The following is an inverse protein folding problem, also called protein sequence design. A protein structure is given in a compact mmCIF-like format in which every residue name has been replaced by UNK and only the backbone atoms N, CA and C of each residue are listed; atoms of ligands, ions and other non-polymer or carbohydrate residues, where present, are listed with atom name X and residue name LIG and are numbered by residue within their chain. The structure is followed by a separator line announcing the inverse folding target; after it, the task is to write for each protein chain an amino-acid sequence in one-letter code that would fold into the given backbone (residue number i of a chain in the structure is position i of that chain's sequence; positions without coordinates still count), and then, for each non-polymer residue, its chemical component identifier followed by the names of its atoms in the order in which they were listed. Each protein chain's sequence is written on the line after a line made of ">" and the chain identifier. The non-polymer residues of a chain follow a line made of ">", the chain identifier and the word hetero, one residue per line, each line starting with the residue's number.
data_IF_159139810201
#
_entry.id   IF_159139810201
#
_cell.length_a   1.000
_cell.length_b   1.000
_cell.length_c   1.000
_cell.angle_alpha   90.00
_cell.angle_beta   90.00
_cell.angle_gamma   90.00
#
_symmetry.space_group_name_H-M   'P 1'
#
loop_
_entity.id
_entity.type
_entity.pdbx_description
1 polymer ?
#
# COMPACT_ATOMS: atom_id res chain seq x y z
N UNK A 1 11.67 -72.18 13.97
CA UNK A 1 11.78 -70.53 13.04
C UNK A 1 12.36 -69.74 14.31
N UNK A 2 13.10 -68.93 14.22
CA UNK A 2 13.09 -67.71 15.05
C UNK A 2 13.49 -66.43 13.74
N UNK A 3 12.69 -65.34 13.94
CA UNK A 3 12.78 -64.11 13.28
C UNK A 3 13.65 -63.25 13.70
N UNK A 4 14.13 -62.80 12.53
CA UNK A 4 14.92 -61.47 13.01
C UNK A 4 15.01 -60.37 13.38
N UNK A 5 15.81 -59.85 14.39
CA UNK A 5 16.62 -58.87 14.80
C UNK A 5 16.00 -57.02 14.34
N UNK A 6 15.87 -56.25 14.99
CA UNK A 6 15.94 -55.11 14.72
C UNK A 6 16.97 -54.22 15.65
N UNK A 7 17.90 -53.54 15.76
CA UNK A 7 19.07 -52.55 15.91
C UNK A 7 18.44 -51.47 15.89
N UNK A 8 18.66 -50.22 16.94
CA UNK A 8 18.57 -48.63 16.71
C UNK A 8 19.57 -48.07 16.99
N UNK A 9 19.80 -47.14 16.36
CA UNK A 9 20.73 -46.00 17.22
C UNK A 9 21.90 -45.71 15.86
N UNK A 10 22.77 -44.49 16.23
CA UNK A 10 22.14 -43.42 16.05
C UNK A 10 22.16 -41.97 15.55
N UNK A 11 21.83 -41.47 16.75
CA UNK A 11 21.60 -39.79 16.09
C UNK A 11 22.43 -38.62 16.42
N UNK A 12 23.23 -38.38 15.47
CA UNK A 12 23.75 -37.03 15.14
C UNK A 12 23.55 -36.47 14.44
N UNK A 13 23.56 -35.17 14.08
CA UNK A 13 23.92 -34.02 14.97
C UNK A 13 23.35 -32.52 14.56
N UNK A 14 23.37 -31.63 15.64
CA UNK A 14 23.08 -30.28 15.82
C UNK A 14 23.83 -29.48 15.13
N UNK A 15 23.29 -28.47 14.33
CA UNK A 15 23.98 -27.59 13.86
C UNK A 15 23.25 -26.43 13.66
N UNK A 16 23.36 -25.56 14.55
CA UNK A 16 23.18 -23.93 15.12
C UNK A 16 23.05 -22.89 13.52
N UNK A 17 22.13 -22.32 13.32
CA UNK A 17 22.64 -21.58 12.28
C UNK A 17 22.21 -19.71 13.52
N UNK A 18 23.33 -19.12 13.40
CA UNK A 18 23.33 -17.57 14.06
C UNK A 18 22.73 -16.66 12.70
N UNK A 19 21.24 -16.47 12.72
CA UNK A 19 21.03 -15.75 11.84
C UNK A 19 21.74 -14.18 11.75
N UNK A 20 21.90 -13.35 11.06
CA UNK A 20 22.97 -12.21 11.29
C UNK A 20 21.46 -11.41 11.62
N UNK A 21 21.83 -10.10 12.56
CA UNK A 21 21.38 -8.96 12.65
C UNK A 21 21.25 -7.91 11.36
N UNK A 22 20.10 -7.71 10.75
CA UNK A 22 19.44 -7.00 10.05
C UNK A 22 19.92 -5.48 10.37
N UNK A 23 20.64 -4.68 10.30
CA UNK A 23 20.40 -3.15 10.82
C UNK A 23 19.63 -2.64 9.59
N UNK A 24 18.61 -2.61 10.18
CA UNK A 24 17.63 -1.93 9.24
C UNK A 24 17.95 -0.25 9.41
N UNK A 25 18.27 0.29 8.47
CA UNK A 25 18.62 1.87 8.07
C UNK A 25 17.13 2.45 8.01
N UNK A 26 16.89 3.32 8.92
CA UNK A 26 15.55 4.10 8.70
C UNK A 26 15.72 5.02 7.67
N UNK A 27 14.94 5.24 6.72
CA UNK A 27 14.47 6.12 5.43
C UNK A 27 14.55 7.24 6.11
N UNK A 28 14.69 8.59 5.35
CA UNK A 28 14.50 9.73 5.70
C UNK A 28 13.16 10.05 4.78
N UNK A 29 11.76 9.89 5.34
CA UNK A 29 10.58 10.33 4.99
C UNK A 29 10.38 12.04 4.92
N UNK A 30 10.36 12.94 3.49
CA UNK A 30 9.50 14.21 3.63
C UNK A 30 8.34 13.89 4.76
N UNK A 31 8.11 15.05 5.72
CA UNK A 31 6.98 14.99 6.19
C UNK A 31 6.43 16.42 5.67
N UNK A 32 5.40 16.32 4.94
CA UNK A 32 4.75 17.61 4.91
C UNK A 32 3.34 17.72 6.17
N UNK A 33 3.72 19.45 6.40
CA UNK A 33 2.13 19.51 7.54
C UNK A 33 0.94 19.61 6.88
N UNK A 34 -0.05 18.43 6.64
CA UNK A 34 -1.15 18.46 6.24
C UNK A 34 -2.56 18.87 6.85
N UNK A 35 -3.31 19.54 7.16
CA UNK A 35 -4.38 19.90 7.42
C UNK A 35 -5.78 18.94 7.26
N UNK A 36 -6.23 17.85 7.78
CA UNK A 36 -7.76 17.63 7.11
C UNK A 36 -8.71 18.26 6.39
N UNK A 37 -8.19 17.53 5.13
CA UNK A 37 -9.06 18.08 4.00
C UNK A 37 -9.33 16.76 3.11
N UNK A 38 -10.30 16.99 2.32
CA UNK A 38 -10.68 15.94 1.06
C UNK A 38 -10.46 16.15 0.27
N UNK A 39 -8.76 16.94 0.48
CA UNK A 39 -7.37 16.73 -0.84
C UNK A 39 -7.32 15.68 -0.41
N UNK A 40 -6.71 15.07 -2.00
CA UNK A 40 -5.65 13.84 -2.08
C UNK A 40 -4.48 14.07 -2.62
N UNK A 41 -3.37 12.95 -2.07
CA UNK A 41 -1.69 13.66 -2.01
C UNK A 41 -1.47 12.27 -3.01
N UNK A 42 -1.30 12.75 -3.71
CA UNK A 42 -0.35 11.88 -4.92
C UNK A 42 1.21 11.25 -4.16
N UNK A 43 1.25 10.68 -3.80
CA UNK A 43 2.14 9.71 -2.73
C UNK A 43 3.15 8.35 -3.11
N UNK A 44 4.10 8.63 -3.54
CA UNK A 44 5.21 7.51 -4.32
C UNK A 44 5.30 6.73 -3.57
N UNK A 45 5.61 7.27 -1.88
CA UNK A 45 5.46 6.31 -0.46
C UNK A 45 4.42 5.76 -0.31
N UNK A 46 3.63 5.92 -0.91
CA UNK A 46 2.13 4.63 -0.45
C UNK A 46 2.26 3.38 -1.42
N UNK A 47 2.06 2.40 -0.81
CA UNK A 47 2.00 1.16 -1.77
C UNK A 47 0.39 1.11 -1.73
N UNK A 48 -0.53 2.34 -0.87
CA UNK A 48 -2.26 1.98 -1.22
C UNK A 48 -2.47 3.05 -1.29
N UNK A 49 -3.39 2.95 -2.40
CA UNK A 49 -4.50 4.12 -2.21
C UNK A 49 -5.49 4.50 -0.85
N UNK A 50 -5.29 5.45 -0.08
CA UNK A 50 -6.31 4.81 1.16
C UNK A 50 -7.42 6.21 1.40
N UNK A 51 -8.26 6.17 1.87
CA UNK A 51 -9.24 6.87 1.58
C UNK A 51 -9.53 7.39 3.71
N UNK A 52 -9.77 9.02 4.27
CA UNK A 52 -10.06 8.52 5.48
C UNK A 52 -11.72 8.69 5.69
N UNK A 53 -12.29 9.13 6.82
CA UNK A 53 -13.27 8.60 7.12
C UNK A 53 -14.68 9.61 6.39
N UNK A 54 -13.60 11.07 5.90
CA UNK A 54 -14.49 11.75 5.16
C UNK A 54 -14.37 11.56 3.73
N UNK A 55 -14.08 10.62 2.94
CA UNK A 55 -13.97 10.39 1.38
C UNK A 55 -15.36 9.23 1.44
N UNK A 56 -16.09 9.93 0.30
CA UNK A 56 -17.11 9.02 -0.34
C UNK A 56 -16.73 7.97 -1.34
N UNK A 57 -17.33 6.94 -0.69
CA UNK A 57 -16.92 5.54 -1.38
C UNK A 57 -18.00 5.01 -2.03
N UNK A 58 -17.95 4.56 -3.19
CA UNK A 58 -19.16 3.95 -4.42
C UNK A 58 -19.31 2.41 -4.33
N UNK A 59 -18.37 2.27 -4.09
CA UNK A 59 -18.43 1.11 -2.60
C UNK A 59 -17.48 0.72 -1.80
N UNK A 60 -17.83 -0.54 -1.18
CA UNK A 60 -17.08 -0.98 -0.18
C UNK A 60 -17.38 -2.33 0.02
N UNK A 61 -16.16 -3.00 0.23
CA UNK A 61 -16.20 -4.25 0.27
C UNK A 61 -15.35 -5.06 1.30
N UNK A 62 -15.53 -5.96 2.24
CA UNK A 62 -14.42 -6.60 3.06
C UNK A 62 -13.53 -6.68 2.48
N UNK A 63 -12.34 -6.54 3.22
CA UNK A 63 -10.76 -6.79 2.23
C UNK A 63 -9.68 -7.79 3.32
N UNK A 64 -8.81 -8.25 2.67
CA UNK A 64 -8.07 -9.05 3.53
C UNK A 64 -6.98 -8.51 4.60
N UNK A 65 -7.09 -7.15 4.54
CA UNK A 65 -6.28 -6.14 5.48
C UNK A 65 -6.81 -5.82 6.32
N UNK A 66 -6.58 -6.18 7.90
CA UNK A 66 -7.01 -5.34 9.24
C UNK A 66 -6.36 -4.25 9.05
N UNK A 67 -5.13 -4.09 9.02
CA UNK A 67 -4.36 -3.11 9.47
C UNK A 67 -3.06 -2.99 8.55
N UNK A 68 -2.44 -1.12 8.63
CA UNK A 68 -1.51 -1.05 7.64
C UNK A 68 -0.87 -0.32 8.16
N UNK A 69 0.95 -0.11 7.96
CA UNK A 69 1.74 0.60 8.48
C UNK A 69 1.81 1.94 8.16
N UNK A 70 2.55 2.51 8.82
CA UNK A 70 2.54 4.00 8.33
C UNK A 70 3.88 4.56 8.57
N UNK A 71 4.36 5.18 8.03
CA UNK A 71 5.60 5.61 7.80
C UNK A 71 6.38 6.56 9.30
N UNK A 72 5.31 6.47 10.26
CA UNK A 72 6.05 6.79 11.84
C UNK A 72 6.08 5.63 12.53
N UNK A 73 6.21 4.78 12.01
CA UNK A 73 6.00 2.97 12.29
C UNK A 73 4.87 3.15 13.18
N UNK A 74 4.06 3.51 13.18
CA UNK A 74 2.87 3.14 13.88
C UNK A 74 1.65 2.53 13.19
N UNK A 75 1.21 1.71 13.58
CA UNK A 75 -0.16 0.92 12.83
C UNK A 75 -1.71 1.31 12.56
N UNK A 76 -2.62 1.82 11.86
CA UNK A 76 -4.10 2.15 11.48
C UNK A 76 -4.52 0.68 10.95
N UNK A 77 -6.20 0.80 11.32
CA UNK A 77 -7.30 -0.39 11.59
C UNK A 77 -7.75 -0.01 9.88
N UNK A 78 -7.78 -0.80 9.23
CA UNK A 78 -8.68 -0.99 7.57
C UNK A 78 -9.66 -1.47 7.80
N UNK A 79 -11.05 -0.79 7.36
CA UNK A 79 -12.43 -0.92 7.58
C UNK A 79 -13.01 -2.08 6.34
N UNK A 80 -12.12 -1.68 5.05
CA UNK A 80 -12.31 -2.12 3.96
C UNK A 80 -11.95 -1.67 2.72
N UNK A 81 -12.34 -2.26 1.54
CA UNK A 81 -11.61 -1.88 0.44
C UNK A 81 -12.84 -1.66 -0.60
N UNK A 82 -12.67 -0.13 -1.64
CA UNK A 82 -13.71 0.17 -2.53
C UNK A 82 -13.08 1.01 -3.54
N UNK A 83 -14.11 1.89 -4.28
CA UNK A 83 -13.95 2.70 -5.41
C UNK A 83 -14.10 4.01 -4.91
N UNK A 84 -13.67 5.03 -5.13
CA UNK A 84 -13.43 5.86 -5.19
C UNK A 84 -14.03 7.27 -6.26
N UNK A 85 -15.04 7.61 -6.61
CA UNK A 85 -14.66 9.03 -7.93
C UNK A 85 -14.32 10.04 -7.66
N UNK A 86 -13.86 10.64 -8.24
CA UNK A 86 -12.95 11.84 -8.74
C UNK A 86 -13.30 12.34 -9.64
N UNK A 87 -13.46 13.81 -9.43
CA UNK A 87 -13.00 14.61 -10.78
C UNK A 87 -12.06 14.18 -12.05
N UNK A 88 -12.63 13.49 -13.01
CA UNK A 88 -11.48 12.77 -14.13
C UNK A 88 -11.73 11.41 -14.15
N UNK A 89 -11.89 10.97 -13.03
CA UNK A 89 -11.78 9.50 -12.53
C UNK A 89 -12.44 8.38 -11.94
N UNK A 90 -12.54 7.28 -11.57
CA UNK A 90 -12.89 6.31 -10.54
C UNK A 90 -11.26 5.72 -10.33
N UNK A 91 -11.02 5.93 -9.25
CA UNK A 91 -9.89 5.14 -8.31
C UNK A 91 -10.39 3.80 -7.48
N UNK A 92 -9.73 2.39 -8.29
CA UNK A 92 -10.49 1.25 -7.74
C UNK A 92 -9.05 0.96 -6.32
N UNK A 93 -9.65 0.13 -5.79
CA UNK A 93 -8.98 -0.41 -4.83
C UNK A 93 -8.10 0.42 -3.33
N UNK A 94 -9.06 0.99 -3.34
CA UNK A 94 -8.81 2.29 -1.98
C UNK A 94 -9.06 1.71 -1.40
N UNK A 95 -8.12 1.79 0.25
CA UNK A 95 -8.72 1.37 1.47
C UNK A 95 -9.34 2.17 2.20
N UNK A 96 -10.29 1.95 3.13
CA UNK A 96 -10.96 3.01 3.69
C UNK A 96 -10.02 2.66 5.11
N UNK A 97 -9.51 3.48 5.45
CA UNK A 97 -8.67 4.03 6.52
C UNK A 97 -9.52 4.98 7.92
N UNK A 98 -10.12 4.55 8.19
CA UNK A 98 -11.37 5.80 8.95
C UNK A 98 -10.65 6.97 9.87
N UNK A 99 -9.31 6.64 10.59
CA UNK A 99 -8.15 7.44 11.07
C UNK A 99 -7.33 8.01 10.54
N UNK A 100 -7.36 7.86 9.35
CA UNK A 100 -6.10 8.87 8.32
C UNK A 100 -6.64 10.20 8.32
N UNK A 101 -5.82 10.76 8.64
CA UNK A 101 -5.53 12.35 8.52
C UNK A 101 -5.58 13.54 7.13
N UNK A 102 -4.89 12.41 5.81
CA UNK A 102 -5.14 12.80 4.64
C UNK A 102 -5.53 11.54 3.58
N UNK A 103 -6.11 11.66 2.87
CA UNK A 103 -6.39 10.87 1.66
C UNK A 103 -4.95 10.79 0.93
N UNK A 104 -4.82 9.25 0.05
CA UNK A 104 -3.38 9.23 -0.09
C UNK A 104 -3.90 8.75 -1.33
N UNK A 105 -3.28 8.67 -2.89
CA UNK A 105 -3.41 7.80 -4.18
C UNK A 105 -1.77 7.83 -4.22
N UNK A 106 -1.34 6.49 -4.13
CA UNK A 106 -0.48 5.92 -4.52
C UNK A 106 -0.33 5.34 -5.95
N UNK A 107 0.85 6.67 -6.07
CA UNK A 107 1.56 6.58 -7.61
C UNK A 107 2.28 5.07 -8.02
N UNK A 108 2.51 4.07 -7.18
CA UNK A 108 3.01 2.82 -7.36
C UNK A 108 1.49 1.90 -7.83
N UNK A 109 0.06 2.28 -7.39
CA UNK A 109 -1.38 1.63 -7.65
C UNK A 109 -1.64 2.78 -9.56
N UNK A 110 -1.84 3.45 -9.19
CA UNK A 110 -1.82 4.49 -10.48
C UNK A 110 -0.73 3.65 -11.53
N UNK A 111 0.58 3.72 -11.39
CA UNK A 111 1.13 3.05 -12.53
C UNK A 111 1.46 1.59 -13.03
N UNK A 112 0.84 0.71 -11.88
CA UNK A 112 0.89 -0.96 -11.93
C UNK A 112 0.24 -1.62 -11.94
N UNK A 113 -1.18 -0.94 -11.86
CA UNK A 113 -2.60 -1.46 -11.64
C UNK A 113 -3.16 -1.34 -12.98
N UNK A 114 -4.22 -2.18 -13.71
CA UNK A 114 -4.83 -1.69 -14.86
C UNK A 114 -4.35 -1.56 -16.38
N UNK A 115 -4.27 -1.16 -17.40
CA UNK A 115 -4.06 -0.45 -18.27
C UNK A 115 -3.10 0.18 -18.67
N UNK A 116 -2.38 0.64 -17.02
CA UNK A 116 -1.23 1.47 -17.01
C UNK A 116 -1.31 2.88 -16.97
N UNK A 117 -1.09 4.02 -16.29
CA UNK A 117 -1.35 4.98 -15.97
C UNK A 117 -0.14 5.91 -15.81
N UNK A 118 0.36 6.65 -16.12
CA UNK A 118 1.79 7.23 -15.61
C UNK A 118 0.97 8.87 -15.40
N UNK A 119 2.10 9.21 -14.38
CA UNK A 119 1.92 10.38 -13.52
C UNK A 119 3.26 11.66 -13.90
N UNK A 120 2.58 12.39 -14.27
CA UNK A 120 3.36 13.97 -14.76
C UNK A 120 3.43 14.82 -13.46
N UNK A 121 5.19 14.92 -12.85
CA UNK A 121 4.82 16.24 -11.90
C UNK A 121 5.37 17.40 -12.62
N UNK A 122 4.93 18.32 -12.81
CA UNK A 122 5.44 19.75 -13.26
C UNK A 122 5.44 20.80 -12.14
N UNK A 123 6.00 22.08 -12.57
CA UNK A 123 6.47 23.27 -11.31
C UNK A 123 5.06 23.68 -10.13
N UNK A 124 4.28 23.45 -10.88
CA UNK A 124 2.65 23.81 -9.89
C UNK A 124 1.39 22.50 -10.44
N UNK A 125 1.84 21.48 -10.93
CA UNK A 125 0.58 20.59 -11.24
C UNK A 125 1.39 19.29 -11.41
N UNK A 126 -0.31 18.45 -11.33
CA UNK A 126 0.67 16.22 -11.11
C UNK A 126 -0.56 16.48 -12.31
N UNK A 127 -0.31 15.58 -12.99
CA UNK A 127 -1.22 15.02 -14.26
C UNK A 127 -1.23 13.51 -14.13
N UNK A 128 -2.10 13.05 -14.08
CA UNK A 128 -2.46 11.30 -14.65
C UNK A 128 -2.54 11.36 -15.59
N UNK A 129 -2.30 10.52 -16.47
CA UNK A 129 -2.82 10.41 -17.82
C UNK A 129 -2.44 8.46 -18.21
N UNK A 130 -3.53 8.56 -18.88
CA UNK A 130 -3.64 6.97 -19.70
C UNK A 130 -2.68 6.83 -20.52
N UNK A 131 -2.01 5.55 -20.50
CA UNK A 131 -0.72 5.54 -21.78
C UNK A 131 -1.14 5.01 -23.27
N UNK A 132 -2.27 4.90 -23.26
CA UNK A 132 -2.55 4.05 -24.51
C UNK A 132 -2.77 5.06 -25.46
N UNK A 133 -3.64 5.93 -25.39
CA UNK A 133 -4.15 7.26 -25.99
C UNK A 133 -3.90 8.99 -25.21
N UNK A 134 -3.01 8.71 -24.18
CA UNK A 134 -2.89 10.45 -23.54
C UNK A 134 -3.71 10.96 -22.90
N UNK A 135 -4.77 9.97 -22.73
CA UNK A 135 -5.65 11.10 -22.01
C UNK A 135 -5.83 11.37 -20.62
N UNK A 136 -6.20 12.77 -20.23
CA UNK A 136 -5.95 13.07 -18.91
C UNK A 136 -7.20 12.47 -18.07
N UNK A 137 -7.03 11.49 -17.14
CA UNK A 137 -7.70 10.78 -16.00
C UNK A 137 -7.91 12.23 -14.80
N UNK A 138 -6.90 12.64 -14.50
CA UNK A 138 -6.68 13.44 -13.46
C UNK A 138 -5.64 14.55 -13.64
N UNK A 139 -6.53 15.97 -13.10
CA UNK A 139 -4.79 16.75 -12.69
C UNK A 139 -5.23 17.55 -10.87
N UNK A 140 -4.15 17.77 -10.34
CA UNK A 140 -4.17 18.47 -9.41
C UNK A 140 -3.12 19.28 -9.65
N UNK A 141 -3.04 20.49 -8.18
CA UNK A 141 -2.20 21.63 -8.52
C UNK A 141 -1.19 21.49 -7.08
#
# INVERSE_FOLDING_TARGET
>A
VPESIKQSAPKAESSAAKGAKNDKKKGKALVAKVSPSSTWIIDSGASHHMGSSHVEFSNIEPCGMSQITMGNDTTVSVSGSGSVEMDGGTFNQVLSVPDLSTNLLSVYQITHLGEGMRVEFGPNSVIIRELNNDTTVAEGK
#
